data_IF_275776722744
#
_entry.id   IF_275776722744
#
_cell.length_a   1.000
_cell.length_b   1.000
_cell.length_c   1.000
_cell.angle_alpha   90.00
_cell.angle_beta   90.00
_cell.angle_gamma   90.00
#
_symmetry.space_group_name_H-M   'P 1'
#
loop_
_entity.id
_entity.type
_entity.pdbx_description
1 polymer ?
#
# COMPACT_ATOMS: atom_id res chain seq x y z
N UNK A 1 -2.04 -16.13 -3.08
CA UNK A 1 -2.96 -17.66 -2.38
C UNK A 1 -2.64 -18.41 -3.78
N UNK A 2 -1.94 -19.55 -4.28
CA UNK A 2 -1.54 -20.24 -5.25
C UNK A 2 -2.65 -21.30 -5.60
N UNK A 3 -2.95 -21.60 -6.92
CA UNK A 3 -4.20 -22.39 -7.34
C UNK A 3 -3.69 -24.10 -6.75
N UNK A 4 -2.38 -24.42 -6.55
CA UNK A 4 -1.99 -25.48 -6.18
C UNK A 4 -2.35 -25.76 -4.42
N UNK A 5 -2.02 -24.19 -4.16
CA UNK A 5 -2.39 -23.78 -2.21
C UNK A 5 -3.33 -24.21 -2.05
N UNK A 6 -4.71 -23.94 -2.98
CA UNK A 6 -6.22 -23.85 -3.13
C UNK A 6 -6.69 -25.32 -2.62
N UNK A 7 -5.94 -25.92 -3.78
CA UNK A 7 -6.40 -27.68 -3.61
C UNK A 7 -5.26 -28.30 -2.48
N UNK A 8 -4.38 -27.84 -1.82
CA UNK A 8 -4.05 -28.60 -0.88
C UNK A 8 -4.62 -27.80 0.32
N UNK A 9 -4.90 -26.70 0.56
CA UNK A 9 -5.87 -26.46 1.74
C UNK A 9 -6.97 -26.85 1.71
N UNK A 10 -7.81 -27.19 0.54
CA UNK A 10 -8.94 -27.89 0.38
C UNK A 10 -9.27 -29.84 0.71
N UNK A 11 -7.75 -30.50 0.56
CA UNK A 11 -7.49 -31.19 0.47
C UNK A 11 -7.85 -31.83 -0.83
N UNK A 12 -8.06 -31.83 -1.87
CA UNK A 12 -8.34 -32.27 -3.13
C UNK A 12 -7.17 -32.22 -4.11
N UNK A 13 -6.60 -33.35 -4.89
CA UNK A 13 -6.09 -33.20 -5.78
C UNK A 13 -6.37 -32.34 -6.91
N UNK A 14 -4.61 -31.63 -6.84
CA UNK A 14 -4.89 -30.53 -8.07
C UNK A 14 -5.75 -31.29 -9.79
N UNK A 15 -6.38 -30.55 -10.15
CA UNK A 15 -7.16 -30.38 -11.36
C UNK A 15 -9.18 -31.60 -11.04
N UNK A 16 -9.08 -31.72 -9.66
CA UNK A 16 -10.33 -32.23 -9.19
C UNK A 16 -11.31 -31.23 -9.93
N UNK A 17 -12.64 -32.10 -10.05
CA UNK A 17 -13.66 -31.55 -10.89
C UNK A 17 -14.36 -30.53 -9.89
N UNK A 18 -15.26 -29.42 -10.66
CA UNK A 18 -16.18 -28.55 -9.70
C UNK A 18 -16.95 -29.32 -9.04
N UNK A 19 -17.75 -30.44 -9.03
CA UNK A 19 -17.95 -31.44 -8.14
C UNK A 19 -17.54 -31.80 -6.50
N UNK A 20 -15.71 -32.22 -7.08
CA UNK A 20 -15.28 -32.85 -5.99
C UNK A 20 -14.94 -31.27 -4.97
N UNK A 21 -14.48 -30.30 -5.71
CA UNK A 21 -14.23 -28.59 -5.36
C UNK A 21 -15.67 -28.40 -4.13
N UNK A 22 -16.51 -27.79 -4.75
CA UNK A 22 -18.04 -27.91 -3.97
C UNK A 22 -18.00 -29.03 -2.54
N UNK A 23 -17.78 -30.45 -2.83
CA UNK A 23 -17.62 -31.38 -2.04
C UNK A 23 -16.68 -31.05 -0.44
N UNK A 24 -15.42 -31.19 -0.92
CA UNK A 24 -14.55 -30.42 -0.48
C UNK A 24 -14.35 -29.41 0.40
N UNK A 25 -15.17 -28.29 -0.07
CA UNK A 25 -15.30 -27.08 0.61
C UNK A 25 -16.66 -27.07 1.58
N UNK A 26 -17.75 -27.63 1.25
CA UNK A 26 -18.62 -28.23 2.54
C UNK A 26 -18.17 -29.30 3.25
N UNK A 27 -17.35 -30.05 3.34
CA UNK A 27 -16.65 -30.63 4.53
C UNK A 27 -15.61 -30.09 5.23
N UNK A 28 -15.21 -28.80 4.49
CA UNK A 28 -14.11 -28.21 5.15
C UNK A 28 -14.46 -27.45 6.10
N UNK A 29 -15.48 -27.00 5.39
CA UNK A 29 -16.87 -25.74 6.28
C UNK A 29 -17.42 -25.91 7.57
N UNK A 30 -17.57 -27.03 7.13
CA UNK A 30 -18.18 -27.94 8.61
C UNK A 30 -17.52 -28.07 9.83
N UNK A 31 -16.61 -28.69 9.33
CA UNK A 31 -15.46 -28.85 10.36
C UNK A 31 -14.63 -27.05 11.52
N UNK A 32 -14.81 -26.58 10.31
CA UNK A 32 -14.15 -25.07 10.71
C UNK A 32 -15.00 -24.24 11.19
N UNK A 33 -16.20 -24.64 10.90
CA UNK A 33 -17.61 -23.50 11.60
C UNK A 33 -17.47 -23.23 12.86
N UNK A 34 -17.63 -21.31 12.90
CA UNK A 34 -16.84 -20.89 14.42
C UNK A 34 -18.50 -21.62 15.45
N UNK A 35 -19.28 -22.19 14.69
CA UNK A 35 -20.30 -22.95 16.03
C UNK A 35 -19.96 -24.17 16.56
N UNK A 36 -19.09 -24.91 15.52
CA UNK A 36 -18.91 -26.39 16.00
C UNK A 36 -17.99 -26.53 16.26
N UNK A 37 -16.55 -25.47 16.16
CA UNK A 37 -14.83 -25.09 16.59
C UNK A 37 -14.75 -23.49 16.94
N UNK A 38 -14.77 -23.22 17.98
CA UNK A 38 -14.61 -22.04 18.79
C UNK A 38 -12.76 -21.76 18.72
N UNK A 39 -12.22 -22.15 18.43
CA UNK A 39 -10.75 -22.14 18.15
C UNK A 39 -10.14 -20.90 17.36
N UNK A 40 -9.66 -20.21 17.85
CA UNK A 40 -9.04 -19.14 16.57
C UNK A 40 -8.00 -19.69 15.87
N UNK A 41 -7.56 -20.82 15.68
CA UNK A 41 -7.24 -21.54 14.72
C UNK A 41 -8.43 -22.18 13.45
N UNK A 42 -9.31 -22.47 13.81
CA UNK A 42 -10.61 -22.70 13.10
C UNK A 42 -10.76 -22.14 12.52
N UNK A 43 -10.74 -20.42 12.86
CA UNK A 43 -11.55 -19.06 12.50
C UNK A 43 -10.49 -18.89 11.11
N UNK A 44 -8.79 -18.70 11.31
CA UNK A 44 -8.01 -19.01 10.51
C UNK A 44 -8.21 -19.72 9.15
N UNK A 45 -8.29 -21.17 9.32
CA UNK A 45 -8.40 -22.58 8.58
C UNK A 45 -9.97 -22.18 7.91
N UNK A 46 -11.09 -21.38 8.43
CA UNK A 46 -12.05 -21.34 7.79
C UNK A 46 -12.08 -20.61 6.64
N UNK A 47 -11.17 -19.10 7.10
CA UNK A 47 -10.73 -17.60 6.12
C UNK A 47 -10.43 -18.60 5.00
N UNK A 48 -8.85 -19.32 5.24
CA UNK A 48 -8.07 -20.08 3.90
C UNK A 48 -9.12 -20.92 3.03
N UNK A 49 -9.88 -21.67 3.72
CA UNK A 49 -10.72 -22.61 2.90
C UNK A 49 -11.73 -21.89 2.02
N UNK A 50 -12.23 -20.67 2.36
CA UNK A 50 -13.33 -19.82 2.13
C UNK A 50 -12.50 -19.06 0.46
N UNK A 51 -11.08 -18.77 0.94
CA UNK A 51 -10.00 -18.25 -0.17
C UNK A 51 -9.72 -18.98 -1.13
N UNK A 52 -9.74 -20.19 -1.19
CA UNK A 52 -9.38 -21.53 -1.68
C UNK A 52 -10.69 -21.69 -2.80
N UNK A 53 -11.87 -22.19 -2.10
CA UNK A 53 -12.52 -22.20 -2.62
C UNK A 53 -12.82 -21.19 -3.52
N UNK A 54 -13.03 -19.68 -3.82
CA UNK A 54 -13.44 -18.83 -4.49
C UNK A 54 -12.24 -18.42 -5.59
N UNK A 55 -10.70 -18.86 -5.05
CA UNK A 55 -10.22 -18.73 -6.31
C UNK A 55 -9.94 -20.00 -7.45
N UNK A 56 -10.58 -21.61 -7.43
CA UNK A 56 -10.80 -22.99 -7.65
C UNK A 56 -12.17 -22.30 -8.58
N UNK A 57 -13.18 -21.66 -7.88
CA UNK A 57 -14.30 -21.77 -8.30
C UNK A 57 -14.63 -20.20 -8.77
N UNK A 58 -14.35 -19.41 -9.91
CA UNK A 58 -14.35 -18.19 -9.61
C UNK A 58 -15.82 -17.42 -10.45
N UNK A 59 -16.48 -18.74 -11.40
CA UNK A 59 -18.11 -18.38 -11.96
C UNK A 59 -19.14 -18.65 -10.73
N UNK A 60 -20.04 -17.16 -10.91
CA UNK A 60 -21.18 -17.20 -10.64
C UNK A 60 -21.76 -17.91 -9.87
N UNK A 61 -22.46 -18.78 -8.40
CA UNK A 61 -22.66 -19.58 -8.14
C UNK A 61 -24.21 -20.26 -8.81
N UNK A 62 -24.42 -21.22 -9.57
CA UNK A 62 -25.80 -21.31 -10.09
C UNK A 62 -26.00 -22.48 -8.72
N UNK A 63 -26.46 -22.28 -8.18
CA UNK A 63 -27.11 -22.70 -7.09
C UNK A 63 -26.34 -23.79 -6.06
N UNK A 64 -26.22 -22.38 -5.01
CA UNK A 64 -26.16 -22.71 -3.86
C UNK A 64 -27.24 -22.11 -2.88
N UNK A 65 -28.01 -22.89 -2.08
CA UNK A 65 -29.28 -22.89 -1.88
C UNK A 65 -29.10 -21.88 -0.89
N UNK A 66 -30.02 -21.00 -0.99
CA UNK A 66 -29.95 -19.21 -0.54
C UNK A 66 -29.62 -19.66 1.13
N UNK A 67 -30.40 -20.60 1.49
CA UNK A 67 -29.91 -20.86 3.68
C UNK A 67 -28.28 -21.40 3.97
N UNK A 68 -27.24 -21.89 2.86
CA UNK A 68 -25.95 -21.82 2.80
C UNK A 68 -25.87 -20.01 2.97
N UNK A 69 -25.93 -19.63 1.62
CA UNK A 69 -25.43 -18.22 1.71
C UNK A 69 -25.66 -17.13 2.67
N UNK A 70 -26.76 -17.26 3.48
CA UNK A 70 -27.47 -16.43 4.22
C UNK A 70 -26.95 -17.11 5.54
N UNK A 71 -26.13 -18.13 6.04
CA UNK A 71 -25.90 -18.74 6.87
C UNK A 71 -24.30 -18.22 6.77
N UNK A 72 -23.19 -18.07 6.00
CA UNK A 72 -22.32 -17.47 5.69
C UNK A 72 -21.87 -16.02 5.62
N UNK A 73 -23.10 -15.36 5.59
CA UNK A 73 -23.26 -14.00 5.84
C UNK A 73 -23.57 -13.69 7.37
N UNK A 74 -23.37 -14.29 7.91
CA UNK A 74 -23.67 -14.61 9.50
C UNK A 74 -22.94 -13.75 10.24
N UNK A 75 -21.56 -14.58 9.67
CA UNK A 75 -20.46 -14.00 9.93
C UNK A 75 -19.52 -12.37 9.83
N UNK A 76 -20.46 -11.85 10.17
CA UNK A 76 -19.64 -10.26 9.80
C UNK A 76 -19.66 -9.72 11.29
N UNK A 77 -18.01 -9.46 11.44
CA UNK A 77 -17.71 -9.44 12.77
C UNK A 77 -17.84 -7.97 13.21
N UNK A 78 -18.19 -7.24 12.12
CA UNK A 78 -18.91 -5.67 12.02
C UNK A 78 -20.39 -5.35 12.37
N UNK A 79 -21.04 -6.47 12.19
CA UNK A 79 -22.24 -7.19 12.11
C UNK A 79 -23.25 -5.88 13.51
N UNK A 80 -23.56 -4.85 13.04
CA UNK A 80 -24.46 -3.59 13.71
C UNK A 80 -23.21 -2.15 13.72
N UNK A 81 -22.39 -2.57 13.58
CA UNK A 81 -21.51 -1.25 12.79
C UNK A 81 -21.89 0.07 12.09
N UNK A 82 -22.32 0.80 12.11
CA UNK A 82 -23.02 1.84 11.03
C UNK A 82 -21.46 1.74 10.19
N UNK A 83 -22.07 2.04 8.75
CA UNK A 83 -21.43 2.15 7.19
C UNK A 83 -19.76 3.35 7.48
N UNK A 84 -20.28 4.30 8.53
CA UNK A 84 -19.20 5.11 8.98
C UNK A 84 -18.01 4.75 10.00
N UNK A 85 -18.72 4.07 11.23
CA UNK A 85 -17.84 3.02 12.01
C UNK A 85 -16.72 2.15 11.58
N UNK A 86 -17.33 1.50 10.76
CA UNK A 86 -16.31 0.65 9.44
C UNK A 86 -15.49 1.28 8.44
N UNK A 87 -15.75 2.38 7.87
CA UNK A 87 -14.66 3.56 7.36
C UNK A 87 -14.16 4.05 8.01
N UNK A 88 -14.42 4.60 9.21
CA UNK A 88 -13.31 5.16 10.52
C UNK A 88 -12.67 3.50 10.92
N UNK A 89 -12.86 2.53 11.29
CA UNK A 89 -11.86 1.46 11.64
C UNK A 89 -10.50 1.08 10.84
N UNK A 90 -11.14 0.94 9.35
CA UNK A 90 -10.72 0.52 8.35
C UNK A 90 -9.43 2.04 7.94
N UNK A 91 -9.75 2.98 7.97
CA UNK A 91 -8.69 4.34 8.04
C UNK A 91 -7.88 4.18 9.52
N UNK A 92 -8.54 3.70 10.71
CA UNK A 92 -7.68 3.64 11.64
C UNK A 92 -6.48 2.51 11.55
N UNK A 93 -6.78 1.18 11.04
CA UNK A 93 -5.95 0.25 10.84
C UNK A 93 -4.89 0.56 9.70
N UNK A 94 -5.29 0.89 8.56
CA UNK A 94 -4.28 1.22 7.83
C UNK A 94 -3.22 2.24 8.18
N UNK A 95 -3.67 3.26 8.99
CA UNK A 95 -2.94 4.24 9.45
C UNK A 95 -1.75 3.66 10.31
N UNK A 96 -2.22 2.90 11.52
CA UNK A 96 -1.77 2.17 12.99
C UNK A 96 -0.44 1.24 11.62
N UNK A 97 -0.85 0.43 10.87
CA UNK A 97 -0.22 -0.35 10.02
C UNK A 97 1.15 0.74 9.10
N UNK A 98 0.67 1.67 7.95
CA UNK A 98 1.56 2.83 7.69
C UNK A 98 2.16 3.17 9.02
N UNK A 99 2.08 3.38 10.10
CA UNK A 99 3.17 3.76 11.27
C UNK A 99 4.07 3.25 11.82
N UNK A 100 3.45 2.10 11.90
CA UNK A 100 4.58 0.77 12.51
C UNK A 100 5.44 -0.03 10.92
N UNK A 101 5.24 0.40 9.67
CA UNK A 101 6.20 0.55 8.53
C UNK A 101 6.82 1.91 8.46
N UNK A 102 6.59 2.94 8.77
CA UNK A 102 7.14 3.56 9.03
C UNK A 102 8.69 3.64 10.18
N UNK A 103 8.20 3.51 11.36
CA UNK A 103 8.65 3.13 12.26
C UNK A 103 9.66 2.06 12.28
N UNK A 104 9.53 1.05 11.63
CA UNK A 104 11.06 -0.36 10.85
C UNK A 104 11.61 0.87 9.98
N UNK A 105 11.20 1.77 9.12
CA UNK A 105 12.23 2.50 8.04
C UNK A 105 12.96 3.14 8.81
N UNK A 106 12.39 3.71 9.89
CA UNK A 106 13.14 4.81 10.87
C UNK A 106 13.97 4.47 11.46
N UNK A 107 13.90 3.07 12.23
CA UNK A 107 15.01 2.44 13.10
C UNK A 107 15.92 1.69 11.66
N UNK A 108 15.64 1.41 10.54
CA UNK A 108 16.61 0.90 9.90
C UNK A 108 18.00 1.18 9.87
N UNK A 109 19.00 0.76 9.29
CA UNK A 109 20.34 1.09 9.13
C UNK A 109 20.14 2.03 7.89
N UNK A 110 19.16 1.95 6.63
CA UNK A 110 19.08 2.67 5.08
C UNK A 110 18.42 4.17 5.57
N UNK A 111 18.18 4.39 7.39
CA UNK A 111 17.24 5.95 7.20
C UNK A 111 18.59 6.55 7.34
N UNK A 112 19.99 6.32 8.02
CA UNK A 112 20.48 7.83 7.74
C UNK A 112 21.31 7.80 6.69
N UNK A 113 21.59 7.36 5.44
CA UNK A 113 22.37 7.58 4.32
C UNK A 113 21.09 7.83 3.64
N UNK A 114 20.06 7.42 3.62
CA UNK A 114 18.90 7.88 2.92
C UNK A 114 18.35 9.70 2.83
N UNK A 115 18.74 9.81 4.21
CA UNK A 115 18.47 11.20 4.71
C UNK A 115 19.44 12.29 4.36
N UNK A 116 20.81 11.44 4.72
CA UNK A 116 21.89 12.01 3.87
C UNK A 116 22.03 13.11 2.53
N UNK A 117 21.55 11.61 1.96
CA UNK A 117 21.36 11.81 -0.05
C UNK A 117 20.42 12.53 0.21
N UNK A 118 19.36 12.48 0.13
CA UNK A 118 18.32 14.24 0.36
C UNK A 118 18.54 14.89 0.64
N UNK A 119 19.13 15.56 1.38
CA UNK A 119 20.14 16.82 2.09
C UNK A 119 21.00 17.38 1.01
N UNK A 120 21.66 15.94 0.47
CA UNK A 120 22.63 16.64 -0.63
C UNK A 120 21.98 16.74 -2.20
N UNK A 121 20.89 16.19 -2.36
CA UNK A 121 20.19 16.66 -3.20
C UNK A 121 19.44 18.04 -3.26
N UNK A 122 19.22 18.51 -1.82
CA UNK A 122 18.51 19.57 -1.69
C UNK A 122 19.33 20.86 -1.80
N UNK A 123 20.57 20.34 -1.74
CA UNK A 123 22.14 21.20 -1.33
C UNK A 123 22.20 21.65 -2.91
N UNK A 124 22.21 20.42 -3.87
CA UNK A 124 22.96 20.29 -5.14
C UNK A 124 22.21 21.11 -5.81
N UNK A 125 20.76 21.11 -5.66
CA UNK A 125 19.44 22.08 -6.03
C UNK A 125 19.57 23.23 -5.78
N UNK A 126 19.77 23.74 -4.59
CA UNK A 126 20.07 24.89 -4.39
C UNK A 126 21.61 26.07 -4.87
N UNK A 127 22.68 25.17 -5.14
CA UNK A 127 23.35 25.48 -5.85
C UNK A 127 23.65 25.41 -7.68
N UNK A 128 22.66 25.11 -8.10
CA UNK A 128 22.35 25.40 -9.14
C UNK A 128 21.31 26.36 -9.52
N UNK A 129 20.41 26.47 -8.80
CA UNK A 129 19.74 27.71 -8.56
C UNK A 129 20.37 28.73 -8.79
N UNK A 130 21.59 29.33 -7.15
CA UNK A 130 21.95 30.46 -7.30
C UNK A 130 22.92 30.40 -8.69
N UNK A 131 23.80 29.67 -9.28
CA UNK A 131 24.37 29.13 -10.37
C UNK A 131 23.26 30.27 -11.83
N UNK A 132 21.79 29.81 -11.96
CA UNK A 132 21.17 30.36 -12.58
C UNK A 132 20.77 31.47 -12.22
N UNK A 133 20.97 32.12 -10.93
CA UNK A 133 20.79 33.71 -11.02
C UNK A 133 21.73 34.47 -10.77
N UNK A 134 22.93 33.76 -10.65
CA UNK A 134 24.22 34.50 -10.51
C UNK A 134 24.88 34.59 -11.89
N UNK A 135 24.62 33.76 -12.41
CA UNK A 135 25.57 33.53 -13.86
C UNK A 135 25.48 34.50 -14.88
N UNK A 136 24.23 35.06 -15.41
CA UNK A 136 23.86 36.22 -15.96
C UNK A 136 24.66 37.69 -15.88
N UNK A 137 25.13 37.97 -14.31
CA UNK A 137 25.55 38.80 -13.65
C UNK A 137 26.97 38.66 -14.17
N UNK A 138 27.25 37.66 -13.50
CA UNK A 138 28.93 37.23 -13.89
C UNK A 138 29.54 37.45 -15.60
N UNK A 139 28.38 36.84 -16.38
CA UNK A 139 28.67 36.77 -17.67
C UNK A 139 28.73 38.29 -18.04
N UNK A 140 28.33 39.36 -17.47
CA UNK A 140 28.16 40.90 -17.93
C UNK A 140 29.71 41.51 -17.76
N UNK A 141 30.27 41.33 -16.83
CA UNK A 141 31.54 41.33 -16.28
C UNK A 141 32.32 41.23 -17.72
N UNK A 142 32.16 39.77 -18.27
CA UNK A 142 32.88 39.36 -19.61
C UNK A 142 32.25 39.44 -20.91
N UNK A 143 31.09 39.78 -20.95
CA UNK A 143 30.26 39.92 -22.27
C UNK A 143 29.19 40.48 -22.15
N UNK A 144 28.86 41.83 -22.00
CA UNK A 144 27.82 42.65 -21.91
C UNK A 144 26.36 41.82 -22.75
N UNK A 145 26.11 41.66 -23.94
CA UNK A 145 25.25 41.33 -24.93
C UNK A 145 24.97 39.82 -24.49
N UNK A 146 26.24 38.96 -23.84
CA UNK A 146 25.50 37.57 -23.72
C UNK A 146 25.03 37.48 -22.13
N UNK A 147 25.72 38.54 -21.10
CA UNK A 147 24.57 38.49 -19.56
C UNK A 147 23.81 39.16 -20.04
N UNK A 148 23.10 40.17 -20.94
CA UNK A 148 21.74 40.57 -20.79
C UNK A 148 20.78 39.24 -21.86
N UNK A 149 21.24 38.45 -22.62
CA UNK A 149 20.58 37.35 -22.94
C UNK A 149 20.12 35.99 -22.05
N UNK A 150 20.93 36.00 -21.06
CA UNK A 150 21.17 34.56 -20.16
C UNK A 150 19.70 35.59 -19.20
N UNK A 151 19.41 36.50 -18.71
CA UNK A 151 18.39 37.22 -18.07
C UNK A 151 17.36 36.39 -17.64
N UNK A 152 16.75 35.60 -18.66
CA UNK A 152 15.25 35.21 -18.78
C UNK A 152 15.30 33.72 -18.17
N UNK A 153 16.85 33.27 -17.93
CA UNK A 153 17.42 32.04 -17.15
C UNK A 153 17.48 31.98 -15.66
N UNK A 154 17.14 33.27 -15.08
CA UNK A 154 17.14 33.55 -13.48
C UNK A 154 15.59 33.01 -13.62
N UNK A 155 14.54 33.49 -14.08
CA UNK A 155 13.12 32.74 -14.04
C UNK A 155 12.90 31.60 -13.45
N UNK A 156 13.99 30.74 -14.42
CA UNK A 156 14.37 29.60 -14.23
C UNK A 156 15.16 29.15 -12.37
N UNK A 157 15.96 29.86 -12.30
CA UNK A 157 16.78 30.10 -11.12
C UNK A 157 15.51 29.77 -9.99
N UNK A 158 14.76 31.13 -10.04
CA UNK A 158 13.80 30.78 -8.85
C UNK A 158 12.51 30.40 -8.89
N UNK A 159 12.33 29.31 -10.23
CA UNK A 159 11.22 27.86 -9.98
C UNK A 159 11.96 26.78 -9.55
N UNK A 160 13.29 26.96 -9.77
CA UNK A 160 14.08 25.66 -8.67
C UNK A 160 14.26 25.82 -7.25
N UNK A 161 14.82 27.31 -6.58
CA UNK A 161 14.69 27.53 -5.66
C UNK A 161 13.60 27.30 -4.84
N UNK A 162 12.26 27.39 -5.23
CA UNK A 162 10.97 27.27 -4.89
C UNK A 162 10.38 25.94 -4.87
N UNK A 163 11.21 25.10 -6.07
CA UNK A 163 10.60 23.75 -6.03
C UNK A 163 11.63 22.99 -4.91
N UNK A 164 13.10 23.30 -4.37
CA UNK A 164 13.79 22.68 -3.35
C UNK A 164 13.32 23.35 -2.36
N UNK A 165 12.49 24.87 -2.13
CA UNK A 165 12.36 24.90 -0.77
C UNK A 165 11.36 24.45 -0.49
N UNK A 166 10.22 23.88 -1.03
CA UNK A 166 8.98 22.93 -0.92
C UNK A 166 9.71 21.63 -0.92
N UNK A 167 10.32 20.97 -1.70
CA UNK A 167 10.74 19.23 -1.29
C UNK A 167 11.82 19.72 0.48
N UNK A 168 12.20 20.63 0.55
CA UNK A 168 12.82 20.59 1.90
C UNK A 168 11.63 20.57 3.24
N UNK A 169 10.46 21.04 2.66
CA UNK A 169 9.76 20.96 3.76
C UNK A 169 9.03 20.22 3.52
N UNK A 170 8.39 19.54 2.64
CA UNK A 170 8.13 18.35 2.45
C UNK A 170 8.78 17.36 3.50
N UNK A 171 10.21 17.27 2.79
CA UNK A 171 11.15 15.84 3.98
C UNK A 171 10.88 16.34 4.96
N UNK A 172 11.14 17.31 5.76
CA UNK A 172 11.33 17.87 7.13
C UNK A 172 9.40 16.95 7.62
N UNK A 173 8.98 17.74 7.13
CA UNK A 173 7.48 16.98 7.57
C UNK A 173 7.21 15.51 7.39
N UNK A 174 8.10 14.60 6.46
CA UNK A 174 8.19 13.21 6.49
C UNK A 174 9.10 12.41 7.57
N UNK A 175 10.57 13.58 7.60
CA UNK A 175 11.55 12.67 8.35
C UNK A 175 10.63 12.95 9.48
N UNK A 176 10.78 14.30 10.08
CA UNK A 176 9.89 14.18 11.81
C UNK A 176 8.62 14.08 12.44
N UNK A 177 7.72 13.68 11.98
CA UNK A 177 7.04 12.78 12.13
C UNK A 177 7.17 11.49 12.23
#
# INVERSE_FOLDING_TARGET
>A
MSTEESYRILQIPPGASHQDIKRAYRTQAKLFHPDVNRSLDAQKQFVLVNQAYEKLLPSKPETIPSRVYDMYRGYDPFRGETRQERAARFARMQYEEFKRNNEKFRNSIWYIPIKIFAYFVWLMGGFVAVGFMVGPFLMMFVNWMTGVSMLPIIFMGIAVMTGVFRLKNDMNQYLNK
#
